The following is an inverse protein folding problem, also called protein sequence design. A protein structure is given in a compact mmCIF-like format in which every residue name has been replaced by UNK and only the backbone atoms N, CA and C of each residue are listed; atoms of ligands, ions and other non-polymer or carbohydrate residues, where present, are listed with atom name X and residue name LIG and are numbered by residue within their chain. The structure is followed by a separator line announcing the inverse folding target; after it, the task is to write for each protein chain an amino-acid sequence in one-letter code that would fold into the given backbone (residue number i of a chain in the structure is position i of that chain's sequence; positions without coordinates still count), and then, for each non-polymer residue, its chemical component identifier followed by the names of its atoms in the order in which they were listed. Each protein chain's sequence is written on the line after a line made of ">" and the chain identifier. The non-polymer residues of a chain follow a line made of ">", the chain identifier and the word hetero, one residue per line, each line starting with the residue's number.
data_IF_752365450412
#
_entry.id   IF_752365450412
#
_cell.length_a   1.000
_cell.length_b   1.000
_cell.length_c   1.000
_cell.angle_alpha   90.00
_cell.angle_beta   90.00
_cell.angle_gamma   90.00
#
_symmetry.space_group_name_H-M   'P 1'
#
loop_
_entity.id
_entity.type
_entity.pdbx_description
1 polymer ?
#
# COMPACT_ATOMS: atom_id res chain seq x y z
N UNK A 1 -7.78 13.55 -2.63
CA UNK A 1 -6.51 13.63 -1.57
C UNK A 1 -6.57 14.96 -0.49
N UNK A 2 -5.90 14.12 0.80
CA UNK A 2 -5.61 15.11 1.85
C UNK A 2 -4.83 16.12 1.62
N UNK A 3 -4.32 16.26 0.47
CA UNK A 3 -3.08 17.14 -0.23
C UNK A 3 -3.94 18.27 -1.10
N UNK A 4 -4.97 17.92 -1.48
CA UNK A 4 -5.84 18.80 -2.50
C UNK A 4 -7.26 19.90 -1.52
N UNK A 5 -6.91 20.84 -1.82
CA UNK A 5 -8.22 22.44 -1.16
C UNK A 5 -9.36 21.57 -1.48
N UNK A 6 -10.42 21.85 -0.90
CA UNK A 6 -11.58 21.29 -0.87
C UNK A 6 -12.65 21.66 -2.16
N UNK A 7 -12.02 23.34 -2.32
CA UNK A 7 -12.47 24.11 -3.71
C UNK A 7 -12.07 23.10 -4.64
N UNK A 8 -10.63 22.24 -5.23
CA UNK A 8 -10.32 21.88 -6.38
C UNK A 8 -10.86 20.72 -6.42
N UNK A 9 -11.51 19.81 -5.12
CA UNK A 9 -12.08 19.03 -5.45
C UNK A 9 -13.25 18.92 -5.89
N UNK A 10 -14.43 19.82 -5.31
CA UNK A 10 -15.43 20.78 -6.11
C UNK A 10 -15.52 20.84 -7.02
N UNK A 11 -14.53 21.50 -7.67
CA UNK A 11 -14.01 22.04 -9.51
C UNK A 11 -14.27 20.66 -10.30
N UNK A 12 -13.08 19.37 -9.43
CA UNK A 12 -12.94 18.91 -10.26
C UNK A 12 -14.19 17.53 -10.63
N UNK A 13 -14.77 17.53 -9.15
CA UNK A 13 -16.21 16.49 -9.43
C UNK A 13 -18.09 17.30 -10.27
N UNK A 14 -17.16 18.84 -10.52
CA UNK A 14 -18.77 19.54 -11.20
C UNK A 14 -17.91 19.11 -12.88
N UNK A 15 -16.62 19.34 -13.06
CA UNK A 15 -16.02 19.26 -14.39
C UNK A 15 -16.27 17.43 -14.71
N UNK A 16 -15.68 16.70 -13.73
CA UNK A 16 -16.66 15.35 -13.90
C UNK A 16 -17.89 14.97 -14.19
N UNK A 17 -18.54 15.86 -13.66
CA UNK A 17 -20.29 15.53 -14.25
C UNK A 17 -20.15 16.03 -15.41
N UNK A 18 -19.81 17.31 -15.92
CA UNK A 18 -20.47 17.73 -16.80
C UNK A 18 -19.32 16.81 -18.08
N UNK A 19 -18.28 15.97 -17.94
CA UNK A 19 -17.49 15.60 -19.01
C UNK A 19 -16.61 16.55 -19.58
N UNK A 20 -15.89 17.56 -18.63
CA UNK A 20 -14.92 18.07 -19.51
C UNK A 20 -13.61 17.43 -18.70
N UNK A 21 -13.47 16.07 -17.65
CA UNK A 21 -12.60 15.19 -17.29
C UNK A 21 -12.51 14.08 -18.29
N UNK A 22 -11.63 13.65 -18.85
CA UNK A 22 -11.54 12.13 -19.13
C UNK A 22 -10.92 10.96 -18.26
N UNK A 23 -9.84 11.57 -17.26
CA UNK A 23 -9.57 10.72 -16.42
C UNK A 23 -9.58 11.55 -15.37
N UNK A 24 -9.52 10.42 -14.18
CA UNK A 24 -9.89 11.34 -12.81
C UNK A 24 -9.38 9.91 -12.14
N UNK A 25 -7.95 10.37 -10.87
CA UNK A 25 -7.42 9.60 -10.36
C UNK A 25 -7.32 9.95 -8.53
N UNK A 26 -7.48 8.95 -7.85
CA UNK A 26 -8.22 9.22 -6.39
C UNK A 26 -8.12 7.95 -5.86
N UNK A 27 -8.63 7.81 -4.67
CA UNK A 27 -8.39 6.99 -3.58
C UNK A 27 -9.77 6.96 -3.14
N UNK A 28 -10.26 5.93 -2.55
CA UNK A 28 -11.83 5.50 -2.11
C UNK A 28 -12.88 6.82 -2.08
N UNK A 29 -12.32 8.22 -1.95
CA UNK A 29 -13.06 9.55 -2.02
C UNK A 29 -13.70 8.92 -3.50
N UNK A 30 -13.26 9.56 -4.42
CA UNK A 30 -13.91 9.10 -5.72
C UNK A 30 -15.06 8.21 -5.91
N UNK A 31 -15.32 7.18 -5.14
CA UNK A 31 -16.59 6.35 -5.42
C UNK A 31 -17.29 6.75 -3.95
N UNK A 32 -17.35 8.39 -3.69
CA UNK A 32 -18.31 8.84 -2.93
C UNK A 32 -19.39 8.96 -3.52
N UNK A 33 -20.98 8.93 -2.42
CA UNK A 33 -22.18 8.98 -3.33
C UNK A 33 -22.38 10.99 -3.70
N UNK A 34 -21.25 11.25 -3.88
CA UNK A 34 -21.59 12.98 -4.25
C UNK A 34 -20.60 13.06 -5.75
N UNK A 35 -20.30 11.83 -6.05
CA UNK A 35 -19.46 11.99 -7.31
C UNK A 35 -20.09 11.20 -8.38
N UNK A 36 -20.18 11.90 -9.67
CA UNK A 36 -21.47 11.76 -10.89
C UNK A 36 -20.12 11.68 -11.73
N UNK A 37 -20.57 10.46 -12.98
CA UNK A 37 -19.38 10.34 -13.54
C UNK A 37 -20.67 10.90 -15.02
N UNK A 38 -20.23 11.70 -16.03
CA UNK A 38 -21.29 11.48 -17.08
C UNK A 38 -21.25 10.41 -17.87
N UNK A 39 -20.06 9.88 -18.43
CA UNK A 39 -20.11 8.41 -18.84
C UNK A 39 -18.71 7.83 -18.49
N UNK A 40 -18.66 6.72 -17.92
CA UNK A 40 -17.66 6.01 -17.31
C UNK A 40 -17.47 4.90 -18.27
N UNK A 41 -16.42 4.71 -19.22
CA UNK A 41 -16.43 3.42 -20.07
C UNK A 41 -15.29 2.45 -18.94
N UNK A 42 -14.19 3.14 -18.39
CA UNK A 42 -13.30 2.14 -17.67
C UNK A 42 -13.17 2.38 -16.23
N UNK A 43 -13.14 1.26 -15.25
CA UNK A 43 -12.74 1.42 -13.97
C UNK A 43 -11.34 0.62 -13.83
N UNK A 44 -10.23 1.47 -13.14
CA UNK A 44 -8.96 0.76 -12.69
C UNK A 44 -9.09 0.80 -11.32
N UNK A 45 -8.68 -0.17 -10.80
CA UNK A 45 -8.71 -0.57 -9.19
C UNK A 45 -7.27 -1.43 -8.68
N UNK A 46 -6.54 -0.57 -7.93
CA UNK A 46 -5.13 -1.15 -7.11
C UNK A 46 -5.61 -1.20 -6.22
N UNK A 47 -5.16 -3.12 -5.95
CA UNK A 47 -5.03 -3.76 -4.26
C UNK A 47 -6.54 -3.59 -3.89
N UNK A 48 -7.69 -4.25 -4.68
CA UNK A 48 -9.16 -3.93 -4.24
C UNK A 48 -9.37 -4.77 -3.08
N UNK A 49 -8.52 -6.18 -2.82
CA UNK A 49 -8.50 -6.60 -1.45
C UNK A 49 -8.15 -5.61 -0.14
N UNK A 50 -8.12 -4.83 -0.40
CA UNK A 50 -7.64 -3.33 0.80
C UNK A 50 -8.61 -2.69 1.31
N UNK A 51 -9.74 -3.23 0.10
CA UNK A 51 -11.26 -1.63 0.10
C UNK A 51 -12.16 -3.10 1.59
N UNK A 52 -12.68 -2.22 2.38
CA UNK A 52 -13.96 -2.19 3.29
C UNK A 52 -14.73 -2.96 2.41
N UNK A 53 -15.84 -3.65 3.10
CA UNK A 53 -17.14 -4.14 2.15
C UNK A 53 -18.19 -3.26 1.92
N UNK A 54 -17.89 -1.71 2.54
CA UNK A 54 -18.94 -1.08 2.15
C UNK A 54 -18.92 -0.42 0.59
N UNK A 55 -17.09 -0.26 0.49
CA UNK A 55 -16.45 -0.04 -1.12
C UNK A 55 -16.72 -1.02 -1.80
N UNK A 56 -16.44 -2.03 -1.30
CA UNK A 56 -16.79 -3.42 -2.54
C UNK A 56 -18.00 -3.47 -3.24
N UNK A 57 -19.30 -3.45 -2.22
CA UNK A 57 -20.35 -3.10 -2.61
C UNK A 57 -20.97 -2.26 -3.60
N UNK A 58 -20.54 -1.35 -3.08
CA UNK A 58 -20.19 0.20 -3.94
C UNK A 58 -19.76 -0.11 -5.40
N UNK A 59 -18.63 -0.41 -5.27
CA UNK A 59 -17.84 -1.02 -6.80
C UNK A 59 -18.81 -1.98 -7.68
N UNK A 60 -19.45 -3.00 -7.15
CA UNK A 60 -20.45 -3.88 -7.73
C UNK A 60 -21.15 -2.96 -8.37
N UNK A 61 -22.11 -1.99 -7.39
CA UNK A 61 -22.69 -1.41 -8.83
C UNK A 61 -22.49 -0.63 -10.02
N UNK A 62 -20.95 -0.47 -9.61
CA UNK A 62 -20.25 0.75 -10.83
C UNK A 62 -20.26 -0.21 -11.51
N UNK A 63 -19.63 -1.84 -11.36
CA UNK A 63 -19.53 -2.06 -12.58
C UNK A 63 -20.11 -3.38 -13.50
N UNK A 64 -21.55 -2.90 -12.86
CA UNK A 64 -22.51 -3.49 -13.88
C UNK A 64 -22.53 -3.54 -15.59
N UNK A 65 -22.24 -2.18 -15.95
CA UNK A 65 -22.11 -1.31 -17.44
C UNK A 65 -20.56 -1.07 -17.53
N UNK A 66 -19.45 -1.03 -16.79
CA UNK A 66 -18.43 -0.34 -16.99
C UNK A 66 -17.00 -1.47 -16.89
N UNK A 67 -16.48 -1.26 -18.24
CA UNK A 67 -15.03 -2.54 -18.23
C UNK A 67 -14.19 -1.76 -16.94
N UNK A 68 -13.55 -3.02 -16.41
CA UNK A 68 -13.10 -3.23 -15.03
C UNK A 68 -12.10 -3.79 -15.36
N UNK A 69 -10.91 -2.98 -14.84
CA UNK A 69 -9.23 -3.60 -14.65
C UNK A 69 -9.01 -3.82 -12.96
N UNK A 70 -8.65 -4.90 -12.70
CA UNK A 70 -8.21 -4.85 -10.99
C UNK A 70 -6.63 -4.83 -11.54
N UNK A 71 -5.91 -4.75 -10.78
CA UNK A 71 -4.14 -4.50 -10.12
C UNK A 71 -4.12 -4.91 -9.23
N UNK A 72 -3.32 -5.93 -9.00
CA UNK A 72 -2.47 -6.26 -7.45
C UNK A 72 -1.50 -7.13 -7.52
N UNK A 73 -0.44 -7.16 -6.76
CA UNK A 73 1.05 -7.24 -6.52
C UNK A 73 0.86 -8.47 -5.52
N UNK A 74 -0.13 -8.20 -4.70
CA UNK A 74 -0.45 -9.85 -3.59
C UNK A 74 -1.37 -10.51 -4.01
N UNK A 75 -1.29 -11.23 -5.35
CA UNK A 75 -2.60 -12.49 -5.66
C UNK A 75 -3.12 -13.12 -4.74
N UNK A 76 -4.25 -13.22 -4.62
CA UNK A 76 -5.00 -14.21 -3.54
C UNK A 76 -4.45 -15.53 -3.58
N UNK A 77 -3.96 -16.43 -2.73
CA UNK A 77 -3.08 -17.88 -2.89
C UNK A 77 -4.69 -18.63 -3.94
N UNK A 78 -3.35 -19.75 -4.72
CA UNK A 78 -4.05 -20.27 -6.25
C UNK A 78 -5.68 -20.62 -6.15
N UNK A 79 -5.90 -21.51 -4.67
CA UNK A 79 -6.94 -22.28 -4.70
C UNK A 79 -8.50 -21.19 -4.94
N UNK A 80 -8.01 -19.43 -4.15
CA UNK A 80 -9.35 -18.80 -4.62
C UNK A 80 -9.77 -18.05 -5.12
N UNK A 81 -7.84 -18.34 -6.18
CA UNK A 81 -7.91 -17.50 -8.16
C UNK A 81 -8.69 -18.34 -8.89
N UNK A 82 -8.28 -19.74 -8.30
CA UNK A 82 -9.60 -20.76 -9.45
C UNK A 82 -10.85 -20.64 -9.72
N UNK A 83 -11.01 -20.56 -8.45
CA UNK A 83 -12.86 -20.39 -8.40
C UNK A 83 -13.54 -19.06 -8.70
N UNK A 84 -12.03 -17.67 -8.77
CA UNK A 84 -12.77 -16.61 -9.34
C UNK A 84 -12.36 -16.52 -10.63
N UNK A 85 -11.58 -17.33 -11.10
CA UNK A 85 -11.16 -17.70 -13.08
C UNK A 85 -12.03 -18.01 -13.92
N UNK A 86 -13.39 -18.61 -13.01
CA UNK A 86 -14.58 -18.73 -13.91
C UNK A 86 -15.58 -17.61 -14.71
N UNK A 87 -15.07 -16.21 -13.74
CA UNK A 87 -15.41 -15.10 -13.90
C UNK A 87 -14.97 -14.11 -14.41
N UNK A 88 -13.75 -14.19 -14.82
CA UNK A 88 -12.58 -13.00 -15.09
C UNK A 88 -11.71 -13.55 -15.51
N UNK A 89 -10.86 -12.95 -16.91
CA UNK A 89 -10.06 -13.10 -17.57
C UNK A 89 -8.97 -12.47 -16.68
N UNK A 90 -7.98 -13.38 -16.54
CA UNK A 90 -6.64 -13.11 -15.82
C UNK A 90 -5.37 -12.98 -16.45
N UNK A 91 -4.76 -11.80 -16.86
CA UNK A 91 -2.63 -11.85 -17.41
C UNK A 91 -1.57 -11.85 -16.11
N UNK A 92 -0.66 -12.15 -16.85
CA UNK A 92 0.12 -12.22 -14.98
C UNK A 92 1.45 -11.50 -16.00
N UNK A 93 1.80 -10.17 -14.83
CA UNK A 93 2.99 -9.62 -15.35
C UNK A 93 4.17 -10.64 -14.81
N UNK A 94 5.17 -11.56 -15.24
CA UNK A 94 6.09 -12.26 -14.96
C UNK A 94 7.25 -11.78 -15.41
N UNK A 95 7.49 -10.33 -16.12
CA UNK A 95 8.96 -9.85 -16.40
C UNK A 95 8.92 -8.57 -15.48
N UNK A 96 9.98 -9.08 -14.42
CA UNK A 96 10.61 -7.44 -13.52
C UNK A 96 11.29 -6.78 -14.43
N UNK A 97 10.77 -5.37 -13.95
CA UNK A 97 11.50 -4.03 -14.55
C UNK A 97 13.32 -4.26 -14.71
N UNK A 98 13.87 -3.85 -15.49
CA UNK A 98 14.98 -3.79 -15.67
C UNK A 98 15.61 -3.32 -14.48
N UNK A 99 17.10 -3.74 -14.00
CA UNK A 99 17.33 -2.99 -12.67
C UNK A 99 16.93 -3.57 -11.45
N UNK A 100 15.63 -4.40 -11.32
CA UNK A 100 15.22 -4.68 -10.46
C UNK A 100 16.13 -5.86 -9.21
N UNK A 101 17.13 -5.26 -8.22
CA UNK A 101 18.00 -6.35 -7.58
C UNK A 101 17.03 -7.06 -6.86
N UNK A 102 17.51 -8.50 -6.81
CA UNK A 102 16.77 -9.42 -6.00
C UNK A 102 16.63 -9.05 -4.07
N UNK A 103 15.74 -9.03 -3.35
CA UNK A 103 15.84 -9.01 -2.18
C UNK A 103 16.02 -10.26 -1.25
N UNK A 104 17.24 -10.12 -0.45
CA UNK A 104 17.81 -11.57 0.13
C UNK A 104 16.60 -11.22 1.18
N UNK A 105 16.22 -12.81 1.53
CA UNK A 105 15.57 -12.82 3.06
C UNK A 105 15.51 -14.14 3.78
N UNK A 106 15.79 -14.18 4.81
CA UNK A 106 16.45 -15.08 5.77
C UNK A 106 15.50 -14.99 7.21
N UNK A 107 15.16 -16.62 7.25
CA UNK A 107 14.69 -16.58 8.32
C UNK A 107 15.51 -17.11 9.64
N UNK A 108 15.22 -16.35 10.39
CA UNK A 108 16.16 -16.60 11.64
C UNK A 108 15.48 -16.32 12.79
N UNK A 109 15.68 -17.35 14.03
CA UNK A 109 15.39 -16.85 15.57
C UNK A 109 16.06 -15.83 15.92
N UNK A 110 14.87 -15.12 17.16
CA UNK A 110 15.60 -13.62 17.77
C UNK A 110 17.28 -14.23 18.17
N UNK A 111 18.49 -13.64 17.13
CA UNK A 111 19.44 -13.67 17.52
C UNK A 111 20.26 -11.93 17.51
N UNK A 112 21.00 -12.00 18.40
CA UNK A 112 21.46 -10.49 18.94
C UNK A 112 22.86 -10.15 17.87
N UNK A 113 23.60 -11.34 17.27
CA UNK A 113 24.77 -11.28 16.90
C UNK A 113 24.22 -11.28 15.14
N UNK A 114 23.48 -11.66 15.23
CA UNK A 114 23.10 -11.62 13.43
C UNK A 114 22.10 -10.34 13.40
N UNK A 115 21.30 -9.98 14.19
CA UNK A 115 20.89 -8.77 14.02
C UNK A 115 21.91 -7.24 14.09
N UNK A 116 22.87 -7.17 14.93
CA UNK A 116 23.97 -6.43 14.83
C UNK A 116 24.93 -6.24 14.00
N UNK A 117 25.09 -7.58 12.69
CA UNK A 117 26.06 -7.56 11.96
C UNK A 117 25.00 -7.05 10.80
N UNK A 118 23.87 -7.23 10.29
CA UNK A 118 22.77 -6.88 9.65
C UNK A 118 22.23 -5.42 9.55
N UNK A 119 22.54 -4.66 10.64
CA UNK A 119 22.29 -3.47 10.55
C UNK A 119 23.72 -2.78 10.61
N UNK A 120 24.73 -3.08 11.13
CA UNK A 120 26.35 -2.90 10.63
C UNK A 120 26.44 -2.65 9.56
N UNK A 121 26.12 -3.99 8.37
CA UNK A 121 26.34 -3.87 7.47
C UNK A 121 25.53 -2.90 6.53
N UNK A 122 24.28 -2.77 6.88
CA UNK A 122 23.60 -1.27 5.92
C UNK A 122 24.36 -0.11 6.48
N UNK A 123 24.20 0.24 7.82
CA UNK A 123 25.24 1.42 8.36
C UNK A 123 26.54 1.87 7.44
N UNK A 124 27.07 0.80 7.43
CA UNK A 124 28.70 0.44 6.97
C UNK A 124 28.26 1.04 5.63
N UNK A 125 27.40 1.05 4.63
CA UNK A 125 27.50 1.17 3.25
C UNK A 125 26.46 2.50 2.83
N UNK A 126 26.38 3.57 3.86
CA UNK A 126 25.84 4.81 4.33
C UNK A 126 24.27 3.86 4.15
N UNK A 127 23.26 3.19 4.20
CA UNK A 127 22.15 2.78 3.93
C UNK A 127 21.44 2.95 5.28
N UNK A 128 19.99 2.55 5.54
CA UNK A 128 19.00 2.82 6.73
C UNK A 128 18.63 1.56 6.95
N UNK A 129 18.25 0.83 8.32
CA UNK A 129 17.39 -0.24 8.86
C UNK A 129 16.13 0.02 9.32
N UNK A 130 14.84 -0.62 8.81
CA UNK A 130 13.96 -0.57 9.74
C UNK A 130 13.96 -2.05 10.52
N UNK A 131 13.95 -1.41 11.63
CA UNK A 131 13.53 -2.84 12.64
C UNK A 131 11.46 -3.19 12.56
N UNK A 132 11.29 -3.64 12.71
CA UNK A 132 9.88 -4.28 12.63
C UNK A 132 9.30 -4.54 14.39
N UNK A 133 8.38 -3.95 15.06
CA UNK A 133 8.17 -4.93 16.17
C UNK A 133 6.67 -4.80 16.22
N UNK A 134 5.85 -5.92 16.54
CA UNK A 134 4.56 -6.17 16.20
C UNK A 134 4.02 -5.51 18.07
N UNK A 135 4.96 -5.17 19.15
CA UNK A 135 4.06 -5.10 20.17
C UNK A 135 4.68 -3.52 20.55
N UNK A 136 4.11 -2.21 21.39
CA UNK A 136 4.55 -0.75 21.46
C UNK A 136 4.91 -1.28 22.62
N UNK A 137 4.38 -1.56 23.36
CA UNK A 137 4.71 -2.15 25.20
C UNK A 137 6.23 -2.20 25.42
N UNK A 138 6.67 -2.87 24.23
CA UNK A 138 8.19 -3.78 24.28
C UNK A 138 9.22 -3.06 23.21
N UNK A 139 8.97 -2.23 22.52
CA UNK A 139 9.15 -1.33 21.61
C UNK A 139 10.59 -0.93 22.15
N UNK A 140 10.74 -0.17 23.11
CA UNK A 140 11.56 0.76 23.84
C UNK A 140 12.97 -0.30 24.79
N UNK A 141 12.41 -1.83 25.17
CA UNK A 141 13.30 -2.87 25.17
C UNK A 141 14.18 -3.03 24.24
N UNK A 142 13.81 -3.52 22.69
CA UNK A 142 14.53 -3.51 21.78
C UNK A 142 15.22 -2.60 21.50
N UNK A 143 14.52 -1.34 21.37
CA UNK A 143 15.57 -0.08 20.98
C UNK A 143 16.95 -0.45 21.73
N UNK A 144 16.46 -0.60 23.41
CA UNK A 144 17.69 -0.75 24.34
C UNK A 144 18.71 -1.62 24.39
N UNK A 145 17.97 -2.82 23.29
CA UNK A 145 19.28 -4.11 23.01
C UNK A 145 19.93 -3.39 21.94
N UNK A 146 19.26 -2.94 20.69
CA UNK A 146 20.38 -2.25 19.95
C UNK A 146 20.96 -1.13 19.67
N UNK A 147 20.69 -0.07 21.06
CA UNK A 147 21.62 0.63 21.31
C UNK A 147 22.65 0.03 22.14
N UNK A 148 22.66 -0.93 22.92
CA UNK A 148 24.00 -1.51 23.48
C UNK A 148 24.37 -2.37 23.09
N UNK A 149 23.76 -3.15 21.71
CA UNK A 149 24.70 -3.48 20.32
C UNK A 149 25.39 -3.01 19.66
N UNK A 150 24.83 -1.60 19.24
CA UNK A 150 25.80 -0.86 18.42
C UNK A 150 25.85 0.58 19.18
N UNK A 151 26.28 1.33 19.94
CA UNK A 151 26.18 2.25 20.54
C UNK A 151 26.43 3.70 19.65
N UNK A 152 27.07 3.34 18.09
CA UNK A 152 27.57 3.98 17.55
C UNK A 152 26.04 4.56 16.36
N UNK A 153 25.06 3.88 16.35
CA UNK A 153 24.28 3.97 15.63
C UNK A 153 23.15 4.71 16.11
N UNK A 154 22.57 5.73 15.45
CA UNK A 154 21.45 6.53 15.55
C UNK A 154 20.01 5.99 15.28
N UNK A 155 19.69 5.43 17.02
CA UNK A 155 17.82 5.17 16.47
C UNK A 155 16.69 6.07 16.63
N UNK A 156 15.95 5.61 16.07
CA UNK A 156 14.37 6.53 16.59
C UNK A 156 13.25 5.84 16.82
N UNK A 157 12.28 5.30 17.41
CA UNK A 157 11.18 4.97 17.64
C UNK A 157 9.86 5.61 17.06
N UNK A 158 9.19 4.83 16.06
CA UNK A 158 7.84 5.26 15.84
C UNK A 158 6.96 3.79 15.93
N UNK A 159 5.43 4.68 16.18
CA UNK A 159 4.27 3.92 16.47
C UNK A 159 2.99 4.76 16.34
N UNK A 160 2.01 4.15 16.39
CA UNK A 160 0.59 4.29 15.53
C UNK A 160 0.29 5.57 16.72
N UNK A 161 0.61 5.06 17.93
CA UNK A 161 0.14 5.99 19.07
C UNK A 161 0.47 7.27 19.39
N UNK A 162 1.80 7.55 18.16
CA UNK A 162 2.12 8.74 18.48
C UNK A 162 1.88 9.60 17.98
N UNK A 163 1.52 11.47 18.48
CA UNK A 163 1.02 12.17 17.73
C UNK A 163 1.73 12.76 16.57
N UNK A 164 0.90 12.59 15.67
CA UNK A 164 1.64 13.21 14.55
C UNK A 164 2.05 14.74 14.39
N UNK A 165 3.50 14.37 14.44
CA UNK A 165 4.36 16.12 14.50
C UNK A 165 5.62 15.92 15.31
N UNK A 166 6.15 14.74 15.83
CA UNK A 166 7.23 14.50 16.64
C UNK A 166 7.88 13.55 15.72
#
# INVERSE_FOLDING_TARGET
>A
SRLRKTKDITQALNDLKEGKLDVIIGTHRIIGKDVQFKNLGLLVIDEEQRFGVAVKEKLKEIRINVDTLTLTATPIPRTLQFSLMGARDLSILNTPPPNRQSIVTELHSFNEVIIAEAIQYEVNRGGQVFFIHNRVQSITEVESVINRLLPNVKTVVAHGQMEGGK
#
